data_IF_365464291105
#
_entry.id   IF_365464291105
#
_cell.length_a   1.000
_cell.length_b   1.000
_cell.length_c   1.000
_cell.angle_alpha   90.00
_cell.angle_beta   90.00
_cell.angle_gamma   90.00
#
_symmetry.space_group_name_H-M   'P 1'
#
loop_
_entity.id
_entity.type
_entity.pdbx_description
1 polymer ?
#
# COMPACT_ATOMS: atom_id res chain seq x y z
N UNK A 1 -32.50 31.96 9.45
CA UNK A 1 -31.43 31.92 9.54
C UNK A 1 -31.02 29.92 8.61
N UNK A 2 -31.23 30.55 7.63
CA UNK A 2 -30.98 28.95 6.66
C UNK A 2 -29.34 28.73 7.06
N UNK A 3 -29.14 27.09 7.06
CA UNK A 3 -28.07 26.59 6.80
C UNK A 3 -28.16 25.83 5.61
N UNK A 4 -27.26 26.29 5.00
CA UNK A 4 -26.72 25.13 3.65
C UNK A 4 -25.83 24.10 3.82
N UNK A 5 -26.53 23.29 4.16
CA UNK A 5 -25.24 21.93 4.30
C UNK A 5 -24.66 21.87 2.92
N UNK A 6 -23.53 21.83 2.95
CA UNK A 6 -22.10 21.87 1.80
C UNK A 6 -22.30 20.05 1.84
N UNK A 7 -23.09 19.24 0.81
CA UNK A 7 -22.49 17.23 1.00
C UNK A 7 -21.70 17.42 0.07
N UNK A 8 -20.43 17.12 0.57
CA UNK A 8 -19.12 16.72 -0.21
C UNK A 8 -19.17 15.36 -0.95
N UNK A 9 -20.30 15.20 -2.26
CA UNK A 9 -19.86 13.96 -2.54
C UNK A 9 -19.54 13.67 -3.53
N UNK A 10 -18.25 14.57 -4.02
CA UNK A 10 -17.34 14.17 -5.47
C UNK A 10 -16.83 12.90 -5.16
N UNK A 11 -17.46 11.53 -5.78
CA UNK A 11 -17.03 10.46 -6.46
C UNK A 11 -15.31 11.02 -7.42
N UNK A 12 -14.54 11.09 -7.07
CA UNK A 12 -13.19 11.48 -7.41
C UNK A 12 -13.00 10.05 -8.55
N UNK A 13 -13.73 10.43 -10.18
CA UNK A 13 -13.48 9.84 -11.19
C UNK A 13 -12.57 10.28 -11.77
N UNK A 14 -11.06 9.63 -12.09
CA UNK A 14 -10.02 9.85 -12.51
C UNK A 14 -10.20 10.71 -13.97
N UNK A 15 -9.99 12.02 -14.17
CA UNK A 15 -9.87 12.62 -14.75
C UNK A 15 -9.11 11.88 -16.17
N UNK A 16 -9.47 11.41 -17.08
CA UNK A 16 -8.98 10.13 -18.49
C UNK A 16 -8.21 12.00 -19.21
N UNK A 17 -7.50 12.71 -18.68
CA UNK A 17 -6.41 13.51 -19.76
C UNK A 17 -5.28 12.89 -20.44
N UNK A 18 -4.28 13.49 -21.36
CA UNK A 18 -3.62 12.58 -22.44
C UNK A 18 -2.83 12.61 -21.47
N UNK A 19 -2.67 13.42 -19.98
CA UNK A 19 -1.54 13.04 -19.52
C UNK A 19 -1.41 12.19 -18.12
N UNK A 20 -2.73 11.36 -18.23
CA UNK A 20 -2.89 10.28 -17.44
C UNK A 20 -1.95 9.45 -17.55
N UNK A 21 -1.19 8.44 -16.32
CA UNK A 21 -0.37 7.20 -16.18
C UNK A 21 -0.62 6.26 -15.83
N UNK A 22 -0.36 5.20 -16.19
CA UNK A 22 -0.36 3.93 -15.15
C UNK A 22 1.21 3.45 -15.13
N UNK A 23 1.10 3.07 -13.83
CA UNK A 23 2.35 2.17 -13.54
C UNK A 23 2.58 1.63 -14.81
N UNK A 24 4.06 1.80 -15.12
CA UNK A 24 4.48 1.11 -16.51
C UNK A 24 4.15 1.55 -17.54
N UNK A 25 3.96 2.55 -17.60
CA UNK A 25 4.16 3.57 -19.20
C UNK A 25 5.29 4.28 -18.91
N UNK A 26 5.83 4.61 -20.20
CA UNK A 26 7.36 5.11 -20.55
C UNK A 26 7.16 6.67 -20.86
N UNK A 27 7.85 7.36 -20.34
CA UNK A 27 7.93 9.04 -20.40
C UNK A 27 9.37 9.42 -21.18
N UNK A 28 9.24 10.17 -22.44
CA UNK A 28 10.41 10.91 -22.29
C UNK A 28 10.59 12.20 -21.62
N UNK A 29 11.62 12.60 -20.86
CA UNK A 29 11.28 13.54 -19.88
C UNK A 29 12.66 14.22 -20.72
N UNK A 30 12.60 15.81 -20.69
CA UNK A 30 13.22 17.14 -21.55
C UNK A 30 13.59 17.56 -20.21
N UNK A 31 15.10 17.90 -20.00
CA UNK A 31 15.19 19.55 -19.07
C UNK A 31 16.33 20.04 -20.36
N UNK A 32 15.43 21.27 -20.63
CA UNK A 32 15.81 22.58 -21.07
C UNK A 32 16.43 23.38 -19.70
N UNK A 33 17.89 24.00 -19.86
CA UNK A 33 18.41 24.46 -19.56
C UNK A 33 19.15 25.90 -20.18
N UNK A 34 18.72 26.99 -20.27
CA UNK A 34 19.18 28.41 -20.97
C UNK A 34 19.93 29.36 -19.96
N UNK A 35 20.87 29.53 -19.73
CA UNK A 35 21.48 30.38 -18.61
C UNK A 35 20.81 29.62 -17.13
N UNK A 36 20.16 30.72 -16.99
CA UNK A 36 19.45 30.38 -15.00
C UNK A 36 18.44 30.01 -15.61
N UNK A 37 17.49 29.72 -16.66
CA UNK A 37 16.14 28.75 -16.60
C UNK A 37 16.41 27.57 -17.10
N UNK A 38 15.38 27.04 -16.33
CA UNK A 38 15.05 25.28 -16.24
C UNK A 38 14.10 25.21 -16.62
N UNK A 39 13.31 24.36 -17.32
CA UNK A 39 12.15 24.14 -18.06
C UNK A 39 12.32 22.00 -18.26
N UNK A 40 11.32 21.75 -17.32
CA UNK A 40 11.44 20.76 -17.70
C UNK A 40 9.91 20.40 -18.81
N UNK A 41 9.87 19.05 -19.46
CA UNK A 41 9.09 18.59 -20.81
C UNK A 41 9.10 17.11 -20.51
N UNK A 42 8.14 16.77 -20.77
CA UNK A 42 7.81 15.21 -20.99
C UNK A 42 6.48 14.75 -21.99
N UNK A 43 6.69 13.67 -22.36
CA UNK A 43 5.62 12.85 -23.65
C UNK A 43 5.75 12.06 -23.04
N UNK A 44 4.31 11.31 -23.24
CA UNK A 44 4.46 9.36 -23.11
C UNK A 44 4.96 8.91 -24.51
N UNK A 45 5.77 8.10 -24.41
CA UNK A 45 6.07 7.38 -25.28
C UNK A 45 5.11 6.29 -25.87
N UNK A 46 4.71 6.39 -27.22
CA UNK A 46 3.47 5.54 -27.82
C UNK A 46 3.21 4.26 -28.00
N UNK A 47 4.56 3.71 -28.01
CA UNK A 47 4.93 2.48 -28.67
C UNK A 47 5.18 1.66 -27.66
N UNK A 48 5.23 2.05 -26.51
CA UNK A 48 5.26 1.27 -25.00
C UNK A 48 4.61 0.79 -24.79
N UNK A 49 4.26 -0.89 -25.27
CA UNK A 49 3.54 -1.26 -24.12
C UNK A 49 4.03 -0.81 -22.51
N UNK A 50 2.94 -0.98 -21.64
CA UNK A 50 3.19 -0.73 -20.25
C UNK A 50 3.54 -2.31 -19.65
N UNK A 51 4.92 -2.31 -19.18
CA UNK A 51 5.50 -3.55 -19.21
C UNK A 51 5.38 -3.02 -17.25
N UNK A 52 4.98 -3.67 -16.40
CA UNK A 52 5.90 -3.67 -15.23
C UNK A 52 6.99 -4.99 -14.86
N UNK A 53 8.04 -4.59 -14.67
CA UNK A 53 9.07 -5.12 -14.20
C UNK A 53 9.14 -5.29 -12.76
N UNK A 54 9.82 -6.36 -12.44
CA UNK A 54 10.22 -6.95 -11.49
C UNK A 54 11.10 -5.43 -10.10
N UNK A 55 11.99 -4.86 -11.39
CA UNK A 55 12.84 -3.78 -10.75
C UNK A 55 11.67 -2.67 -10.17
N UNK A 56 10.31 -2.73 -10.72
CA UNK A 56 9.52 -1.50 -10.20
C UNK A 56 9.03 -2.01 -9.47
N UNK A 57 8.75 -3.16 -8.68
CA UNK A 57 7.87 -4.18 -7.33
C UNK A 57 9.61 -4.11 -6.44
N UNK A 58 10.05 -4.05 -6.86
CA UNK A 58 11.46 -3.83 -5.72
C UNK A 58 11.41 -2.98 -4.35
N UNK A 59 11.85 -3.03 -3.71
CA UNK A 59 11.35 -2.07 -2.45
C UNK A 59 11.44 -2.94 -1.36
N UNK A 60 11.32 -1.97 -0.27
CA UNK A 60 11.52 -2.72 1.42
C UNK A 60 9.57 -2.07 1.73
N UNK A 61 8.85 -2.98 3.04
CA UNK A 61 8.01 -2.96 3.04
C UNK A 61 7.67 -3.15 4.32
N UNK A 62 6.54 -2.20 4.93
CA UNK A 62 6.93 -1.92 6.45
C UNK A 62 5.10 -1.96 6.41
N UNK A 63 4.72 -2.50 8.00
CA UNK A 63 3.73 -2.63 8.07
C UNK A 63 3.52 -1.53 9.47
N UNK A 64 2.55 -0.22 9.35
CA UNK A 64 1.76 0.67 10.25
C UNK A 64 0.58 0.59 10.62
N UNK A 65 0.04 1.11 11.36
CA UNK A 65 -0.83 1.07 12.64
C UNK A 65 -0.83 1.69 14.04
N UNK A 66 -2.09 1.74 14.97
CA UNK A 66 -1.92 2.56 16.01
C UNK A 66 -0.78 1.61 16.78
N UNK A 67 -0.89 0.14 16.61
CA UNK A 67 0.08 -0.79 17.87
C UNK A 67 1.49 -0.47 17.80
N UNK A 68 1.65 0.09 16.92
CA UNK A 68 3.38 1.24 16.62
C UNK A 68 3.36 2.32 16.43
N UNK A 69 2.18 3.32 16.92
CA UNK A 69 1.73 4.68 16.60
C UNK A 69 2.46 5.04 15.54
N UNK A 70 1.71 4.63 14.23
CA UNK A 70 2.12 4.36 13.10
C UNK A 70 3.29 4.74 12.57
N UNK A 71 4.20 4.16 13.11
CA UNK A 71 5.48 3.77 12.73
C UNK A 71 5.83 2.97 11.62
N UNK A 72 6.92 2.88 11.18
CA UNK A 72 7.43 1.83 9.71
C UNK A 72 8.14 0.86 10.84
N UNK A 73 7.17 -0.29 10.70
CA UNK A 73 8.23 -1.79 11.43
C UNK A 73 8.34 -2.36 9.99
N UNK A 74 9.24 -2.62 9.44
CA UNK A 74 10.49 -3.08 8.02
C UNK A 74 9.59 -4.63 8.52
N UNK A 75 8.89 -5.17 7.58
CA UNK A 75 8.70 -6.64 7.23
C UNK A 75 9.92 -7.22 6.65
N UNK A 76 9.99 -8.45 7.17
CA UNK A 76 10.90 -9.69 6.60
C UNK A 76 11.05 -10.07 5.06
N UNK A 77 11.66 -9.90 4.67
CA UNK A 77 11.56 -10.63 3.23
C UNK A 77 12.22 -12.03 2.99
N UNK A 78 11.28 -13.19 2.35
CA UNK A 78 11.43 -14.08 2.26
C UNK A 78 13.10 -14.43 1.25
N UNK A 79 14.17 -15.64 1.92
CA UNK A 79 14.97 -15.93 1.20
C UNK A 79 14.66 -16.72 0.26
N UNK A 80 13.49 -17.83 0.66
CA UNK A 80 13.07 -18.96 -0.13
C UNK A 80 11.97 -18.67 -0.98
N UNK A 81 10.89 -17.39 -0.69
CA UNK A 81 9.97 -17.05 -1.35
C UNK A 81 9.83 -15.64 -2.04
N UNK A 82 10.41 -15.48 -3.37
CA UNK A 82 10.40 -14.07 -3.91
C UNK A 82 9.32 -13.34 -3.53
N UNK A 83 9.36 -12.62 -3.33
CA UNK A 83 8.01 -11.44 -3.10
C UNK A 83 7.31 -11.54 -1.99
N UNK A 84 7.38 -12.40 -1.09
CA UNK A 84 6.63 -12.63 0.46
C UNK A 84 7.67 -11.71 1.32
N UNK A 85 7.03 -11.14 2.31
CA UNK A 85 7.50 -10.05 3.10
C UNK A 85 6.67 -10.75 4.89
N UNK A 86 7.42 -11.07 5.84
CA UNK A 86 6.27 -10.90 6.89
C UNK A 86 6.47 -9.99 7.65
N UNK A 87 5.78 -10.12 9.38
CA UNK A 87 6.07 -9.37 10.16
C UNK A 87 4.74 -10.13 11.26
N UNK A 88 5.16 -10.03 12.28
CA UNK A 88 4.68 -10.46 13.73
C UNK A 88 4.00 -8.94 14.11
N UNK A 89 2.73 -9.06 14.49
CA UNK A 89 2.09 -7.74 14.90
C UNK A 89 1.51 -8.38 16.49
N UNK A 90 1.78 -7.58 17.67
CA UNK A 90 1.04 -7.64 18.99
C UNK A 90 2.58 -7.95 20.22
N UNK A 91 1.70 -8.59 21.33
CA UNK A 91 0.65 -8.67 21.55
C UNK A 91 -0.32 -7.63 21.57
N UNK A 92 -1.98 -7.74 20.91
CA UNK A 92 -2.47 -6.62 20.90
C UNK A 92 -3.88 -6.76 21.66
N UNK A 93 -4.62 -5.60 22.00
CA UNK A 93 -5.61 -5.55 22.77
C UNK A 93 -7.24 -6.33 21.89
N UNK A 94 -7.18 -7.22 23.02
CA UNK A 94 -8.94 -7.66 22.61
C UNK A 94 -9.74 -7.47 22.61
N UNK A 95 -10.13 -5.85 23.06
CA UNK A 95 -11.16 -5.14 22.36
C UNK A 95 -10.16 -3.63 22.61
N UNK A 96 -11.11 -2.13 21.60
CA UNK A 96 -10.47 -1.16 21.22
C UNK A 96 -10.32 -1.24 20.23
N UNK A 97 -9.95 0.50 19.85
CA UNK A 97 -9.25 1.04 18.29
C UNK A 97 -7.60 0.95 18.71
N UNK A 98 -7.36 0.25 17.36
CA UNK A 98 -5.38 -0.27 17.57
C UNK A 98 -5.40 -1.29 16.93
N UNK A 99 -5.94 -2.12 16.53
CA UNK A 99 -6.01 -3.94 15.68
C UNK A 99 -5.74 -3.52 14.46
N UNK A 100 -5.83 -2.25 14.13
CA UNK A 100 -5.77 -2.05 12.60
C UNK A 100 -4.50 -1.86 11.93
N UNK A 101 -4.06 -1.87 10.80
CA UNK A 101 -3.33 -1.45 9.89
C UNK A 101 -3.33 -1.58 8.55
N UNK A 102 -2.06 -1.14 8.10
CA UNK A 102 -1.28 -1.05 6.30
C UNK A 102 -0.70 -1.25 5.85
N UNK A 103 -0.12 -1.40 5.17
CA UNK A 103 1.44 -2.10 4.32
C UNK A 103 2.19 -0.71 3.72
N UNK A 104 3.42 -0.23 3.88
CA UNK A 104 3.73 0.65 3.40
C UNK A 104 5.17 0.43 2.40
N UNK A 105 4.91 0.87 1.33
CA UNK A 105 6.45 1.01 0.76
C UNK A 105 7.34 1.85 0.65
N UNK A 106 8.40 1.35 1.05
CA UNK A 106 9.99 2.47 1.22
C UNK A 106 9.75 3.75 2.55
N UNK A 107 8.43 3.76 3.42
CA UNK A 107 8.08 4.75 4.07
C UNK A 107 7.46 5.90 3.21
N UNK A 108 7.05 5.68 2.19
CA UNK A 108 6.02 6.74 1.30
C UNK A 108 4.70 6.95 1.52
N UNK A 109 4.39 7.50 2.24
CA UNK A 109 2.63 8.15 2.37
C UNK A 109 2.08 7.81 1.30
N UNK A 110 2.32 8.24 0.49
CA UNK A 110 1.85 7.84 -1.20
C UNK A 110 1.72 6.88 -1.76
N UNK A 111 2.46 5.84 -0.87
CA UNK A 111 2.52 4.47 -1.49
C UNK A 111 2.29 3.00 -0.18
N UNK A 112 0.78 3.63 0.00
CA UNK A 112 0.29 2.03 1.11
C UNK A 112 -0.46 1.38 0.39
N UNK A 113 -0.80 0.20 0.57
CA UNK A 113 -0.97 -0.80 0.38
C UNK A 113 -2.59 -0.74 1.64
N UNK A 114 -4.08 -1.07 1.16
CA UNK A 114 -5.28 -1.31 1.74
C UNK A 114 -6.08 -2.08 1.44
N UNK A 115 -7.08 -2.49 1.76
CA UNK A 115 -8.18 -3.47 1.63
C UNK A 115 -9.36 -2.30 1.07
N UNK A 116 -9.79 -3.07 0.22
CA UNK A 116 -10.98 -2.61 -0.34
C UNK A 116 -12.43 -1.80 -0.12
N UNK A 117 -11.80 -2.53 1.66
CA UNK A 117 -13.44 -2.28 2.23
C UNK A 117 -12.54 -1.57 4.16
N UNK A 118 -13.16 -0.94 4.82
CA UNK A 118 -12.66 -0.52 6.20
C UNK A 118 -12.81 -1.82 6.91
N UNK A 119 -11.64 -1.81 8.13
CA UNK A 119 -11.80 -3.18 8.44
C UNK A 119 -11.74 -4.69 7.69
N UNK A 120 -10.77 -4.44 6.66
CA UNK A 120 -10.60 -5.47 5.79
C UNK A 120 -9.93 -6.74 6.12
N UNK A 121 -10.41 -8.01 6.43
CA UNK A 121 -10.28 -9.52 6.47
C UNK A 121 -8.84 -10.09 5.84
N UNK A 122 -8.53 -10.93 6.56
CA UNK A 122 -7.58 -12.05 6.08
C UNK A 122 -7.69 -12.20 4.56
N UNK A 123 -7.00 -12.28 3.92
CA UNK A 123 -7.48 -12.67 2.13
C UNK A 123 -8.31 -11.25 1.79
N UNK A 124 -8.37 -10.51 1.81
CA UNK A 124 -9.49 -9.27 1.35
C UNK A 124 -8.15 -8.68 0.35
N UNK A 125 -8.98 -8.42 -1.15
CA UNK A 125 -8.11 -7.63 -2.21
C UNK A 125 -7.23 -6.54 -1.69
N UNK A 126 -6.24 -6.27 -2.17
CA UNK A 126 -5.14 -5.50 -2.03
C UNK A 126 -5.17 -4.39 -2.90
N UNK A 127 -5.42 -3.11 -2.62
CA UNK A 127 -5.42 -2.40 -3.45
C UNK A 127 -4.01 -1.46 -3.27
N UNK A 128 -3.58 0.08 -4.21
CA UNK A 128 -2.64 0.53 -4.00
C UNK A 128 -1.73 0.39 -4.58
N UNK A 129 -0.37 0.29 -4.65
CA UNK A 129 0.40 1.53 -3.74
C UNK A 129 0.06 2.39 -4.12
N UNK A 130 -0.98 3.41 -3.44
CA UNK A 130 -1.67 4.95 -3.36
C UNK A 130 -1.65 5.68 -1.99
N UNK A 131 -2.39 6.95 -2.34
CA UNK A 131 -2.61 7.89 -1.13
C UNK A 131 -4.12 7.97 -1.10
N UNK A 132 -5.21 6.80 -1.55
CA UNK A 132 -6.57 6.78 -1.72
C UNK A 132 -6.48 5.92 -0.42
N UNK A 133 -5.66 5.30 0.76
CA UNK A 133 -6.36 4.49 1.87
C UNK A 133 -7.02 5.24 2.79
N UNK A 134 -7.56 6.15 2.62
CA UNK A 134 -8.34 7.11 3.56
C UNK A 134 -9.49 6.22 4.43
N UNK A 135 -9.48 5.57 5.63
CA UNK A 135 -10.35 5.04 6.33
C UNK A 135 -10.44 3.78 5.63
N UNK A 136 -9.15 2.65 5.43
CA UNK A 136 -9.07 1.91 4.89
C UNK A 136 -7.97 0.95 5.39
N UNK A 137 -8.24 0.17 6.16
CA UNK A 137 -7.61 -0.54 6.69
C UNK A 137 -7.69 -2.30 6.84
N UNK A 138 -6.83 -2.93 7.18
CA UNK A 138 -7.56 -4.42 8.04
C UNK A 138 -7.16 -4.28 9.13
N UNK A 139 -8.32 -5.23 9.64
CA UNK A 139 -8.56 -5.14 10.93
C UNK A 139 -7.94 -6.38 11.77
N UNK A 140 -6.80 -6.85 12.41
CA UNK A 140 -6.36 -7.75 13.42
C UNK A 140 -7.52 -8.11 14.28
N UNK A 141 -7.71 -9.33 14.80
CA UNK A 141 -9.26 -9.38 15.81
C UNK A 141 -8.43 -10.61 16.44
N UNK A 142 -7.73 -10.12 17.78
CA UNK A 142 -7.16 -11.68 18.85
C UNK A 142 -8.35 -11.44 19.35
N UNK A 143 -8.56 -13.12 20.04
CA UNK A 143 -9.19 -13.95 20.79
C UNK A 143 -8.88 -13.62 22.34
N UNK A 144 -7.95 -13.29 22.35
CA UNK A 144 -7.01 -13.23 24.05
C UNK A 144 -5.97 -11.54 23.54
N UNK A 145 -5.66 -11.05 24.62
CA UNK A 145 -4.40 -10.21 24.76
C UNK A 145 -3.29 -10.42 24.41
N UNK A 146 -3.02 -11.68 24.65
CA UNK A 146 -1.64 -12.12 24.28
C UNK A 146 -1.23 -12.78 23.01
N UNK A 147 -2.27 -12.75 22.32
CA UNK A 147 -1.97 -13.37 20.63
C UNK A 147 -1.39 -12.24 19.53
N UNK A 148 -0.56 -13.01 19.26
CA UNK A 148 0.42 -12.67 18.03
C UNK A 148 -0.06 -12.97 16.51
N UNK A 149 -0.01 -12.23 16.07
CA UNK A 149 -0.12 -12.52 14.31
C UNK A 149 0.59 -12.73 13.44
N UNK A 150 1.22 -13.64 12.17
CA UNK A 150 2.38 -13.62 11.75
C UNK A 150 1.33 -12.98 10.55
N UNK A 151 1.70 -11.57 9.83
CA UNK A 151 1.03 -10.89 8.57
C UNK A 151 2.07 -11.43 7.39
N UNK A 152 1.83 -11.84 6.44
CA UNK A 152 2.31 -12.54 5.62
C UNK A 152 1.46 -11.31 4.13
N UNK A 153 2.90 -10.56 3.18
CA UNK A 153 2.45 -9.88 2.40
C UNK A 153 3.06 -10.19 1.54
N UNK A 154 2.22 -10.90 -0.04
CA UNK A 154 3.00 -10.83 -0.98
C UNK A 154 2.61 -10.00 -2.23
N UNK A 155 3.80 -9.93 -2.90
CA UNK A 155 3.80 -8.98 -4.68
C UNK A 155 4.76 -9.40 -5.52
N UNK A 156 4.16 -10.18 -6.70
CA UNK A 156 4.74 -10.52 -7.88
C UNK A 156 4.55 -10.14 -9.11
N UNK A 157 5.15 -10.24 -9.79
CA UNK A 157 4.48 -10.54 -11.17
C UNK A 157 4.38 -11.55 -12.07
N UNK A 158 2.67 -11.37 -12.02
CA UNK A 158 2.06 -12.34 -12.62
C UNK A 158 1.50 -11.82 -13.79
N UNK A 159 1.64 -12.82 -15.05
CA UNK A 159 1.05 -12.62 -16.45
C UNK A 159 0.96 -10.91 -17.06
N UNK A 160 2.40 -10.30 -16.37
CA UNK A 160 2.76 -8.90 -16.61
C UNK A 160 1.90 -7.81 -15.71
N UNK A 161 0.91 -8.56 -15.15
CA UNK A 161 0.50 -7.68 -14.11
C UNK A 161 1.25 -7.62 -12.86
N UNK A 162 0.80 -6.54 -11.77
CA UNK A 162 0.95 -6.63 -10.05
C UNK A 162 0.55 -7.86 -9.17
N UNK A 163 0.58 -8.76 -9.04
CA UNK A 163 -0.54 -9.62 -8.31
C UNK A 163 0.12 -9.28 -6.95
N UNK A 164 -1.26 -9.09 -5.55
CA UNK A 164 -0.74 -8.51 -4.48
C UNK A 164 -1.77 -9.61 -3.53
N UNK A 165 -1.06 -10.51 -2.93
CA UNK A 165 -2.37 -10.82 -1.61
C UNK A 165 -1.70 -10.58 -0.43
N UNK A 166 -2.68 -10.29 0.81
CA UNK A 166 -2.23 -10.14 2.15
C UNK A 166 -3.37 -11.03 3.35
N UNK A 167 -2.63 -11.72 3.82
CA UNK A 167 -2.85 -12.65 4.93
C UNK A 167 -2.56 -12.83 6.29
N UNK A 168 -3.22 -13.67 7.16
CA UNK A 168 -2.09 -12.96 8.57
C UNK A 168 -3.36 -14.37 9.24
N UNK A 169 -2.17 -14.90 9.95
CA UNK A 169 -2.57 -16.46 10.92
C UNK A 169 -1.97 -15.99 12.10
N UNK A 170 -3.01 -16.48 13.35
CA UNK A 170 -2.50 -16.22 14.88
C UNK A 170 -1.04 -17.07 15.12
N UNK A 171 0.12 -16.66 15.63
CA UNK A 171 1.15 -17.60 16.50
C UNK A 171 1.07 -17.90 17.76
N UNK A 172 1.23 -19.13 18.34
CA UNK A 172 1.33 -18.83 19.64
C UNK A 172 2.14 -18.35 20.46
N UNK A 173 2.45 -17.41 20.88
CA UNK A 173 3.25 -16.83 21.92
C UNK A 173 4.42 -18.28 22.64
N UNK A 174 5.67 -17.81 22.19
CA UNK A 174 6.59 -19.28 22.93
C UNK A 174 6.04 -18.42 24.50
N UNK A 175 5.58 -20.15 24.99
CA UNK A 175 5.20 -20.60 26.12
C UNK A 175 5.95 -19.82 27.11
N UNK A 176 6.25 -19.26 28.32
CA UNK A 176 7.29 -18.68 29.11
C UNK A 176 7.53 -19.94 29.82
#
# INVERSE_FOLDING_TARGET
TEKLALEDGASRRPYQSRDSGKPGDKYEVTLLIAGKYRAVTWQKVKDSEPTITEAMLAGKYYITGPFNGYSFQEMVASTDTPGLYTAEVGPLPRRGIGNEFQICRNKDWDQIFYPTSAQGQSGAEVLGPDDHSNGLSWSLRPSQSSDIFLVEFRRTLEGGGDARTLTWSTIKAKGG
#
